data_IF_016502110815
#
_entry.id   IF_016502110815
#
_cell.length_a   1.000
_cell.length_b   1.000
_cell.length_c   1.000
_cell.angle_alpha   90.00
_cell.angle_beta   90.00
_cell.angle_gamma   90.00
#
_symmetry.space_group_name_H-M   'P 1'
#
loop_
_entity.id
_entity.type
_entity.pdbx_description
1 polymer ?
#
# COMPACT_ATOMS: atom_id res chain seq x y z
N UNK A 1 -0.12 -22.86 23.54
CA UNK A 1 0.13 -22.45 21.58
C UNK A 1 1.15 -21.53 21.53
N UNK A 2 2.00 -21.26 21.14
CA UNK A 2 2.46 -19.97 20.83
C UNK A 2 2.49 -19.93 19.39
N UNK A 3 1.50 -18.62 18.93
CA UNK A 3 0.90 -18.37 17.67
C UNK A 3 2.32 -18.15 16.87
N UNK A 4 2.75 -19.05 16.10
CA UNK A 4 4.05 -18.87 15.25
C UNK A 4 3.22 -17.31 14.29
N UNK A 5 3.75 -16.32 14.20
CA UNK A 5 3.19 -15.48 13.72
C UNK A 5 3.79 -15.14 12.34
N UNK A 6 3.74 -15.94 11.37
CA UNK A 6 4.05 -15.59 9.86
C UNK A 6 4.03 -14.23 9.14
N UNK A 7 5.15 -14.19 8.27
CA UNK A 7 5.10 -12.89 7.20
C UNK A 7 4.01 -12.46 7.20
N UNK A 8 3.87 -11.06 6.78
CA UNK A 8 2.04 -10.75 5.99
C UNK A 8 2.58 -10.81 4.25
N UNK A 9 3.96 -10.67 3.74
CA UNK A 9 3.93 -10.81 2.42
C UNK A 9 3.20 -12.32 1.79
N UNK A 10 2.40 -11.75 0.47
CA UNK A 10 2.19 -12.95 -0.13
C UNK A 10 2.88 -13.99 -0.79
N UNK A 11 2.98 -15.07 -0.11
CA UNK A 11 3.96 -16.57 -0.81
C UNK A 11 5.06 -16.03 -0.13
N UNK A 12 5.04 -15.53 1.66
CA UNK A 12 6.31 -15.26 2.30
C UNK A 12 5.87 -15.80 3.74
N UNK A 13 5.89 -17.35 4.21
CA UNK A 13 5.86 -17.99 4.99
C UNK A 13 7.10 -17.84 5.96
N UNK A 14 7.99 -17.24 5.65
CA UNK A 14 8.90 -16.92 7.20
C UNK A 14 8.23 -16.43 8.38
N UNK A 15 8.85 -17.23 9.59
CA UNK A 15 8.16 -16.68 10.79
C UNK A 15 8.92 -15.41 11.24
N UNK A 16 8.15 -14.75 11.91
CA UNK A 16 8.59 -12.88 12.61
C UNK A 16 9.50 -13.63 13.52
N UNK A 17 10.36 -12.99 13.84
CA UNK A 17 11.46 -13.16 15.34
C UNK A 17 10.20 -12.02 16.25
N UNK A 18 10.72 -12.42 17.74
CA UNK A 18 10.23 -11.90 18.47
C UNK A 18 10.47 -10.50 18.80
N UNK A 19 11.37 -9.88 18.57
CA UNK A 19 11.25 -8.29 18.51
C UNK A 19 10.48 -7.83 17.42
N UNK A 20 10.20 -8.28 16.27
CA UNK A 20 9.60 -8.08 15.18
C UNK A 20 7.97 -8.32 15.41
N UNK A 21 7.66 -9.08 16.31
CA UNK A 21 6.46 -8.68 16.84
C UNK A 21 6.51 -7.93 17.80
N UNK A 22 7.24 -7.43 18.65
CA UNK A 22 7.41 -6.54 19.93
C UNK A 22 7.52 -5.32 19.54
N UNK A 23 8.17 -4.82 17.88
CA UNK A 23 7.91 -3.27 17.42
C UNK A 23 6.97 -3.61 16.45
N UNK A 24 6.29 -4.80 16.32
CA UNK A 24 4.58 -4.05 15.50
C UNK A 24 5.24 -4.44 13.87
N UNK A 25 6.11 -4.98 13.49
CA UNK A 25 6.70 -5.54 12.19
C UNK A 25 5.43 -6.48 11.45
N UNK A 26 5.11 -6.27 10.74
CA UNK A 26 4.19 -7.17 9.89
C UNK A 26 5.45 -8.65 9.07
N UNK A 27 6.38 -8.02 8.65
CA UNK A 27 7.05 -8.53 7.72
C UNK A 27 8.24 -9.01 8.43
N UNK A 28 9.10 -10.45 7.55
CA UNK A 28 10.08 -10.96 7.96
C UNK A 28 10.96 -9.68 7.55
N UNK A 29 12.69 -10.22 8.55
CA UNK A 29 13.21 -8.77 7.77
C UNK A 29 13.81 -8.73 6.53
N UNK A 30 13.92 -9.93 5.57
CA UNK A 30 13.92 -9.53 4.24
C UNK A 30 13.27 -9.44 3.21
N UNK A 31 11.78 -8.93 3.66
CA UNK A 31 11.30 -8.46 3.53
C UNK A 31 11.09 -7.04 3.61
N UNK A 32 11.28 -6.67 4.86
CA UNK A 32 11.74 -5.23 5.59
C UNK A 32 12.15 -4.92 4.74
N UNK A 33 13.61 -5.56 4.64
CA UNK A 33 14.97 -4.79 3.57
C UNK A 33 14.94 -4.51 2.36
N UNK A 34 13.63 -5.59 1.70
CA UNK A 34 13.18 -5.41 0.42
C UNK A 34 12.28 -4.10 0.07
N UNK A 35 11.70 -3.29 1.11
CA UNK A 35 10.71 -2.60 1.39
C UNK A 35 9.40 -3.01 1.69
N UNK A 36 8.96 -4.19 1.52
CA UNK A 36 7.98 -4.66 1.18
C UNK A 36 6.64 -4.42 1.59
N UNK A 37 6.83 -4.32 2.47
CA UNK A 37 5.56 -3.30 3.46
C UNK A 37 5.44 -1.84 3.51
N UNK A 38 5.72 -1.25 2.42
CA UNK A 38 5.64 0.43 1.99
C UNK A 38 5.17 0.48 0.66
N UNK A 39 4.50 1.81 1.04
CA UNK A 39 3.55 2.08 -0.12
C UNK A 39 4.05 2.34 -1.66
N UNK A 40 4.27 1.83 -2.87
CA UNK A 40 4.72 2.29 -3.60
C UNK A 40 4.65 3.77 -4.00
N UNK A 41 3.43 4.09 -4.08
CA UNK A 41 2.91 5.69 -3.81
C UNK A 41 3.66 6.82 -3.21
N UNK A 42 2.87 6.69 -2.03
CA UNK A 42 3.75 7.50 -1.05
C UNK A 42 5.04 7.29 0.08
N UNK A 43 5.44 5.54 -0.33
CA UNK A 43 6.52 5.41 0.49
C UNK A 43 6.02 5.02 2.11
N UNK A 44 4.89 5.37 2.51
CA UNK A 44 4.08 5.22 4.09
C UNK A 44 3.45 3.83 4.29
N UNK A 45 4.33 3.13 5.68
CA UNK A 45 4.27 1.92 5.61
C UNK A 45 2.16 1.42 5.25
N UNK A 46 2.28 0.02 5.00
CA UNK A 46 1.16 -0.62 4.71
C UNK A 46 0.78 -1.78 5.57
N UNK A 47 -0.69 -1.75 6.35
CA UNK A 47 -0.94 -2.71 7.35
C UNK A 47 -1.14 -3.68 7.06
N UNK A 48 -0.33 -4.60 7.47
CA UNK A 48 -0.30 -6.05 7.70
C UNK A 48 -1.45 -6.68 6.79
N UNK A 49 -2.61 -6.41 7.36
CA UNK A 49 -3.76 -7.37 6.72
C UNK A 49 -4.20 -7.19 5.02
N UNK A 50 -3.75 -5.82 5.05
CA UNK A 50 -3.55 -5.00 3.51
C UNK A 50 -2.41 -5.59 2.75
N UNK A 51 -1.53 -5.90 3.18
CA UNK A 51 -0.48 -6.71 2.29
C UNK A 51 -0.72 -8.15 2.35
N UNK A 52 -1.41 -8.93 3.16
CA UNK A 52 -2.12 -10.08 3.30
C UNK A 52 -2.83 -10.57 2.06
N UNK A 53 -3.81 -9.48 1.86
CA UNK A 53 -5.01 -9.22 0.73
C UNK A 53 -4.07 -9.16 -1.02
N UNK A 54 -3.00 -8.81 -0.55
CA UNK A 54 -1.75 -8.37 -2.09
C UNK A 54 -2.40 -6.67 -2.61
N UNK A 55 -2.32 -6.23 -1.99
CA UNK A 55 -2.37 -4.77 -1.88
C UNK A 55 -1.17 -3.63 -1.86
N UNK A 56 -0.53 -3.26 -2.53
CA UNK A 56 0.29 -2.84 -2.56
C UNK A 56 0.55 -1.09 -1.95
N UNK A 57 -0.52 -0.63 -2.05
CA UNK A 57 -1.45 0.81 -1.79
C UNK A 57 -1.67 0.53 -0.21
N UNK A 58 -1.10 2.07 0.11
CA UNK A 58 -1.80 2.17 1.50
C UNK A 58 -3.49 2.66 1.56
N UNK A 59 -3.76 2.66 2.50
CA UNK A 59 -5.32 2.99 2.43
C UNK A 59 -5.56 4.52 2.08
N UNK A 60 -4.87 5.41 2.29
CA UNK A 60 -5.38 6.61 2.23
C UNK A 60 -4.53 7.05 0.40
N UNK A 61 -3.83 5.74 0.01
CA UNK A 61 -4.02 5.87 -1.23
C UNK A 61 -4.50 5.37 -2.15
N UNK A 62 -4.94 4.20 -1.93
CA UNK A 62 -6.59 3.53 -2.36
C UNK A 62 -7.49 3.67 -2.48
N UNK A 63 -7.91 4.79 -1.30
CA UNK A 63 -9.19 5.89 -1.28
C UNK A 63 -9.10 7.13 -1.66
N UNK A 64 -7.89 7.59 -2.44
CA UNK A 64 -7.75 8.77 -3.07
C UNK A 64 -7.06 8.63 -4.13
N UNK A 65 -7.52 8.41 -5.49
CA UNK A 65 -6.81 7.61 -6.61
C UNK A 65 -6.09 9.45 -7.37
N UNK A 66 -7.05 10.22 -7.11
CA UNK A 66 -7.68 11.11 -7.56
C UNK A 66 -6.15 12.49 -7.80
N UNK A 67 -5.07 12.30 -7.19
CA UNK A 67 -4.05 12.96 -7.11
C UNK A 67 -3.05 12.47 -8.50
N UNK A 68 -3.60 11.32 -9.15
CA UNK A 68 -2.53 10.82 -9.84
C UNK A 68 -3.12 11.13 -11.39
N UNK A 69 -4.57 11.68 -11.02
CA UNK A 69 -5.35 12.03 -12.81
C UNK A 69 -4.78 13.96 -12.22
N UNK A 70 -3.60 14.37 -13.06
CA UNK A 70 -3.22 16.03 -13.40
C UNK A 70 -3.62 15.57 -14.97
N UNK A 71 -5.02 16.52 -15.09
CA UNK A 71 -5.91 17.27 -16.28
C UNK A 71 -7.27 16.21 -16.54
N UNK A 72 -8.08 16.49 -16.01
CA UNK A 72 -9.24 16.37 -16.21
C UNK A 72 -9.58 17.86 -16.39
N UNK A 73 -8.98 17.33 -18.19
CA UNK A 73 -9.56 18.54 -19.65
C UNK A 73 -11.15 18.23 -19.61
N UNK A 74 -11.73 18.57 -18.98
CA UNK A 74 -12.97 19.53 -19.12
C UNK A 74 -13.23 20.58 -20.51
N UNK A 75 -12.51 20.44 -22.13
CA UNK A 75 -13.81 20.40 -22.54
C UNK A 75 -15.01 21.09 -22.68
N UNK A 76 -14.39 22.23 -24.44
CA UNK A 76 -15.14 22.76 -24.78
C UNK A 76 -15.98 24.39 -24.56
N UNK A 77 -14.91 25.08 -24.50
CA UNK A 77 -15.69 26.49 -25.44
C UNK A 77 -16.39 26.47 -26.62
N UNK A 78 -18.02 26.10 -26.09
CA UNK A 78 -18.62 26.20 -27.21
C UNK A 78 -19.12 27.94 -27.60
N UNK A 79 -18.60 28.22 -28.12
CA UNK A 79 -18.65 29.71 -28.37
C UNK A 79 -20.23 29.68 -29.33
N UNK A 80 -21.05 30.73 -28.39
CA UNK A 80 -22.56 30.32 -28.91
C UNK A 80 -22.65 31.66 -30.04
N UNK A 81 -22.07 31.45 -30.98
CA UNK A 81 -22.61 32.15 -32.39
C UNK A 81 -23.83 32.72 -32.29
N UNK A 82 -24.68 33.62 -31.92
CA UNK A 82 -25.88 34.41 -32.12
C UNK A 82 -25.75 35.40 -32.89
N UNK A 83 -26.13 35.54 -34.26
CA UNK A 83 -26.05 36.97 -35.25
C UNK A 83 -27.50 36.43 -35.77
#
# INVERSE_FOLDING_TARGET
>A
MEEEVICAVPGCDNPLTEEQREEKIAVCLECEEAGMHLCENCGREIEPERIRDGVSLCKECEMNPSALEGTDYTEYESENYTY
#
